data_IF_621216473731
#
_entry.id   IF_621216473731
#
_cell.length_a   1.000
_cell.length_b   1.000
_cell.length_c   1.000
_cell.angle_alpha   90.00
_cell.angle_beta   90.00
_cell.angle_gamma   90.00
#
_symmetry.space_group_name_H-M   'P 1'
#
loop_
_entity.id
_entity.type
_entity.pdbx_description
1 polymer ?
#
# COMPACT_ATOMS: atom_id res chain seq x y z
N UNK A 1 12.51 -35.27 -5.63
CA UNK A 1 11.38 -34.46 -4.58
C UNK A 1 11.68 -33.58 -3.73
N UNK A 2 10.83 -32.79 -3.91
CA UNK A 2 10.90 -31.30 -2.97
C UNK A 2 12.09 -30.53 -3.30
N UNK A 3 12.17 -29.57 -4.45
CA UNK A 3 11.12 -28.40 -4.29
C UNK A 3 11.60 -26.96 -3.84
N UNK A 4 12.54 -26.36 -4.38
CA UNK A 4 12.92 -24.76 -4.75
C UNK A 4 14.14 -24.34 -4.14
N UNK A 5 15.06 -24.27 -4.77
CA UNK A 5 15.79 -23.65 -4.46
C UNK A 5 15.36 -21.90 -4.03
N UNK A 6 15.86 -21.46 -2.69
CA UNK A 6 16.50 -20.34 -2.34
C UNK A 6 16.16 -18.97 -2.71
N UNK A 7 15.80 -18.64 -4.05
CA UNK A 7 15.06 -17.49 -4.73
C UNK A 7 14.64 -16.72 -4.27
N UNK A 8 13.84 -16.92 -3.05
CA UNK A 8 12.90 -15.86 -2.02
C UNK A 8 14.46 -15.29 -0.81
N UNK A 9 15.26 -15.50 -0.75
CA UNK A 9 15.97 -15.27 0.27
C UNK A 9 16.70 -14.11 0.56
N UNK A 10 16.53 -13.18 -1.14
CA UNK A 10 17.92 -11.95 -0.94
C UNK A 10 17.09 -10.75 -1.43
N UNK A 11 16.45 -10.78 -2.07
CA UNK A 11 15.29 -9.30 -2.22
C UNK A 11 14.01 -8.96 -1.70
N UNK A 12 13.91 -9.69 -0.40
CA UNK A 12 12.70 -10.06 0.17
C UNK A 12 12.79 -9.22 1.74
N UNK A 13 13.49 -8.28 2.29
CA UNK A 13 13.63 -7.24 3.03
C UNK A 13 13.87 -5.94 2.28
N UNK A 14 12.92 -5.62 1.41
CA UNK A 14 12.59 -4.37 0.50
C UNK A 14 12.35 -3.18 1.49
N UNK A 15 13.31 -2.59 1.87
CA UNK A 15 13.01 -1.52 2.90
C UNK A 15 11.77 -0.96 1.98
N UNK A 16 10.82 -0.92 2.50
CA UNK A 16 9.57 -0.32 2.44
C UNK A 16 9.54 1.30 2.34
N UNK A 17 10.15 1.83 0.99
CA UNK A 17 10.20 3.17 0.56
C UNK A 17 8.55 3.69 0.63
N UNK A 18 8.19 5.08 1.11
CA UNK A 18 7.07 5.55 0.17
C UNK A 18 7.10 5.99 -1.09
N UNK A 19 8.30 6.30 -2.03
CA UNK A 19 7.87 6.22 -3.25
C UNK A 19 8.01 4.59 -4.28
N UNK A 20 8.48 3.64 -3.39
CA UNK A 20 7.97 2.13 -3.56
C UNK A 20 6.73 2.31 -3.35
N UNK A 21 5.84 2.59 -2.70
CA UNK A 21 4.26 2.65 -2.12
C UNK A 21 3.67 3.18 -3.43
N UNK A 22 4.51 4.45 -3.86
CA UNK A 22 3.47 5.20 -4.28
C UNK A 22 3.75 4.66 -5.57
N UNK A 23 4.51 3.68 -6.20
CA UNK A 23 4.52 3.02 -7.82
C UNK A 23 3.19 2.06 -7.51
N UNK A 24 2.89 1.78 -6.68
CA UNK A 24 1.87 0.33 -6.84
C UNK A 24 0.57 1.20 -6.85
N UNK A 25 -0.48 0.00 -7.35
CA UNK A 25 -2.05 0.40 -7.59
C UNK A 25 -2.80 0.75 -6.32
N UNK A 26 -3.70 1.50 -6.14
CA UNK A 26 -4.38 1.43 -4.90
C UNK A 26 -4.90 -0.10 -4.60
N UNK A 27 -5.15 -0.62 -5.25
CA UNK A 27 -5.42 -2.09 -4.40
C UNK A 27 -4.15 -3.04 -3.72
N UNK A 28 -2.78 -2.77 -4.59
CA UNK A 28 -1.85 -3.43 -4.07
C UNK A 28 -1.40 -2.31 -2.58
N UNK A 29 -1.54 -0.77 -2.51
CA UNK A 29 -1.22 -0.63 -0.89
C UNK A 29 -2.23 -0.37 -0.39
N UNK A 30 -3.41 -1.31 -0.71
CA UNK A 30 -4.19 -1.66 0.91
C UNK A 30 -4.35 -3.07 0.94
N UNK A 31 -3.32 -4.06 0.06
CA UNK A 31 -2.81 -5.37 0.01
C UNK A 31 -1.89 -5.30 1.08
N UNK A 32 -0.79 -4.58 0.51
CA UNK A 32 0.29 -4.52 1.63
C UNK A 32 0.10 -3.83 2.64
N UNK A 33 -0.95 -3.06 3.28
CA UNK A 33 -1.13 -2.04 4.82
C UNK A 33 -1.93 -3.61 5.51
N UNK A 34 -2.89 -4.44 4.60
CA UNK A 34 -3.35 -5.89 5.78
C UNK A 34 -2.13 -6.90 5.88
N UNK A 35 -1.46 -7.09 4.93
CA UNK A 35 -0.09 -7.83 5.29
C UNK A 35 0.66 -7.56 6.38
N UNK A 36 1.06 -5.89 6.35
CA UNK A 36 1.81 -5.12 7.06
C UNK A 36 1.31 -5.26 8.69
N UNK A 37 0.28 -5.00 8.28
CA UNK A 37 -0.62 -4.92 9.92
C UNK A 37 -0.68 -6.57 10.29
N UNK A 38 -0.71 -7.41 9.66
CA UNK A 38 -0.67 -9.17 10.27
C UNK A 38 0.53 -9.57 10.96
N UNK A 39 1.43 -8.32 10.61
CA UNK A 39 3.16 -8.76 10.62
C UNK A 39 3.45 -8.00 11.85
N UNK A 40 2.56 -6.66 12.21
CA UNK A 40 2.99 -5.77 12.97
C UNK A 40 4.17 -4.44 12.89
N UNK A 41 4.05 -4.99 11.21
CA UNK A 41 5.25 -3.96 10.57
C UNK A 41 4.77 -2.36 10.41
N UNK A 42 4.53 -1.96 12.02
CA UNK A 42 3.23 -0.23 12.27
C UNK A 42 4.05 0.89 11.05
N UNK A 43 5.46 1.03 10.24
CA UNK A 43 5.83 1.76 9.47
C UNK A 43 5.57 1.58 8.32
N UNK A 44 5.72 0.42 8.01
CA UNK A 44 5.00 0.66 7.08
C UNK A 44 3.40 0.38 6.27
N UNK A 45 2.50 0.41 7.45
CA UNK A 45 0.98 0.53 7.63
C UNK A 45 1.09 2.02 7.60
N UNK A 46 1.84 2.76 8.39
CA UNK A 46 1.81 4.19 8.09
C UNK A 46 2.29 4.98 7.11
N UNK A 47 3.15 4.01 6.38
CA UNK A 47 3.70 4.74 4.92
C UNK A 47 2.75 4.49 3.91
N UNK A 48 1.86 3.29 3.97
CA UNK A 48 0.53 3.09 3.09
C UNK A 48 -0.64 3.45 3.45
N UNK A 49 -1.10 4.38 4.96
CA UNK A 49 -1.89 5.15 5.07
C UNK A 49 -2.16 6.68 4.16
N UNK A 50 -0.15 6.78 4.35
CA UNK A 50 0.08 8.25 4.07
C UNK A 50 -0.28 8.19 2.63
N UNK A 51 0.24 7.31 1.77
CA UNK A 51 0.21 6.90 0.57
C UNK A 51 -1.59 7.09 -0.31
N UNK A 52 -2.27 6.59 0.78
CA UNK A 52 -3.47 5.97 0.51
C UNK A 52 -4.44 7.08 0.57
N UNK A 53 -4.04 8.62 1.68
CA UNK A 53 -4.53 9.82 1.74
C UNK A 53 -4.39 10.92 0.74
N UNK A 54 -3.07 10.18 0.14
CA UNK A 54 -2.38 11.29 -0.62
C UNK A 54 -3.41 11.36 -2.00
N UNK A 55 -3.78 9.94 -2.52
CA UNK A 55 -4.42 9.75 -3.44
C UNK A 55 -5.93 10.65 -3.47
N UNK A 56 -5.82 11.11 -4.83
CA UNK A 56 -7.81 11.95 -5.28
C UNK A 56 -8.31 10.94 -4.79
N UNK A 57 -9.45 10.71 -3.91
CA UNK A 57 -10.19 10.00 -4.05
C UNK A 57 -11.16 10.19 -5.49
N UNK A 58 -11.06 9.33 -6.58
CA UNK A 58 -11.62 8.83 -7.58
C UNK A 58 -12.98 8.74 -7.37
N UNK A 59 -13.96 9.56 -7.22
CA UNK A 59 -15.48 9.27 -7.17
C UNK A 59 -16.22 10.00 -6.20
N UNK A 60 -15.48 11.26 -5.41
CA UNK A 60 -15.97 12.26 -4.76
C UNK A 60 -16.91 12.96 -5.83
N UNK A 61 -18.05 13.09 -6.50
CA UNK A 61 -18.99 14.40 -7.20
C UNK A 61 -18.29 15.12 -6.20
N UNK A 62 -18.83 16.52 -6.69
CA UNK A 62 -18.79 17.67 -5.97
C UNK A 62 -19.92 17.35 -5.32
N UNK A 63 -20.63 17.40 -4.01
CA UNK A 63 -21.93 17.77 -3.40
C UNK A 63 -22.03 19.18 -3.76
N UNK A 64 -22.56 19.26 -4.91
CA UNK A 64 -23.12 20.48 -5.49
C UNK A 64 -23.56 21.80 -4.56
N UNK A 65 -22.99 22.47 -4.00
CA UNK A 65 -24.25 23.81 -3.67
C UNK A 65 -25.31 24.00 -4.73
N UNK A 66 -26.19 23.30 -4.05
CA UNK A 66 -27.30 23.71 -4.73
C UNK A 66 -27.57 25.08 -4.17
N UNK A 67 -27.41 26.08 -4.52
CA UNK A 67 -27.72 27.66 -4.32
C UNK A 67 -29.41 27.42 -4.37
N UNK A 68 -30.01 27.52 -3.12
CA UNK A 68 -31.46 27.99 -3.49
C UNK A 68 -31.85 28.78 -2.41
#
# INVERSE_FOLDING_TARGET
MLVRDNAFKAHRAADWTRERIELLSTQEVQQLRVNADRLQETTVVSLCEEVLRARPKRGGRPAGKKLA
#
